data_IF_750432360917
#
_entry.id   IF_750432360917
#
_cell.length_a   1.000
_cell.length_b   1.000
_cell.length_c   1.000
_cell.angle_alpha   90.00
_cell.angle_beta   90.00
_cell.angle_gamma   90.00
#
_symmetry.space_group_name_H-M   'P 1'
#
loop_
_entity.id
_entity.type
_entity.pdbx_description
1 polymer ?
#
# COMPACT_ATOMS: atom_id res chain seq x y z
N UNK A 1 8.38 4.59 4.33
CA UNK A 1 9.59 3.77 4.93
C UNK A 1 10.52 4.18 3.76
N UNK A 2 10.02 3.80 2.46
CA UNK A 2 11.57 3.61 1.41
C UNK A 2 12.37 4.39 1.41
N UNK A 3 12.57 5.92 1.52
CA UNK A 3 13.55 6.96 1.53
C UNK A 3 14.67 6.59 2.64
N UNK A 4 13.74 6.88 3.84
CA UNK A 4 14.54 6.19 5.00
C UNK A 4 15.65 4.77 5.17
N UNK A 5 15.10 3.47 4.43
CA UNK A 5 15.69 2.59 4.43
C UNK A 5 17.03 2.91 3.18
N UNK A 6 16.24 3.40 2.34
CA UNK A 6 17.78 3.64 0.83
C UNK A 6 18.87 4.73 1.92
N UNK A 7 18.57 5.30 2.66
CA UNK A 7 19.59 5.98 3.26
C UNK A 7 20.40 5.68 4.18
N UNK A 8 19.89 4.95 4.67
CA UNK A 8 20.53 3.18 5.86
C UNK A 8 21.33 2.32 4.53
N UNK A 9 21.12 2.11 3.93
CA UNK A 9 21.33 1.37 2.47
C UNK A 9 22.63 2.05 1.69
N UNK A 10 22.89 2.94 1.84
CA UNK A 10 23.23 4.16 0.85
C UNK A 10 24.74 3.87 2.10
N UNK A 11 24.06 4.73 2.98
CA UNK A 11 25.55 4.65 3.76
C UNK A 11 26.15 3.53 4.47
N UNK A 12 25.86 2.42 4.55
CA UNK A 12 26.13 0.64 4.57
C UNK A 12 26.80 0.30 3.49
N UNK A 13 26.62 0.74 2.22
CA UNK A 13 27.47 0.24 1.43
C UNK A 13 26.71 -0.83 0.44
N UNK A 14 25.82 -0.95 0.42
CA UNK A 14 24.61 -2.06 0.33
C UNK A 14 24.06 -1.70 -0.72
N UNK A 15 23.61 -0.88 -1.09
CA UNK A 15 23.07 -0.29 -2.22
C UNK A 15 23.55 0.48 -3.56
N UNK A 16 23.57 -0.10 -4.99
CA UNK A 16 24.33 0.00 -6.02
C UNK A 16 23.23 1.28 -6.53
N UNK A 17 23.85 2.08 -7.42
CA UNK A 17 23.11 3.27 -7.95
C UNK A 17 22.10 2.80 -9.00
N UNK A 18 22.07 1.94 -9.68
CA UNK A 18 20.92 1.64 -10.30
C UNK A 18 19.99 0.87 -9.66
N UNK A 19 19.88 0.16 -8.41
CA UNK A 19 18.92 -0.18 -7.56
C UNK A 19 18.32 1.01 -6.74
N UNK A 20 18.87 2.05 -6.43
CA UNK A 20 18.64 3.24 -5.83
C UNK A 20 17.77 3.87 -7.14
N UNK A 21 17.83 4.28 -8.06
CA UNK A 21 17.52 4.84 -9.57
C UNK A 21 16.04 3.92 -9.78
N UNK A 22 16.09 2.77 -9.53
CA UNK A 22 14.45 1.90 -9.86
C UNK A 22 13.76 2.01 -8.60
N UNK A 23 14.50 2.10 -7.70
CA UNK A 23 13.35 2.30 -6.40
C UNK A 23 12.61 4.14 -6.25
N UNK A 24 13.56 4.98 -6.77
CA UNK A 24 13.10 6.37 -7.16
C UNK A 24 12.31 6.51 -8.24
N UNK A 25 12.32 5.78 -9.07
CA UNK A 25 11.72 5.71 -10.73
C UNK A 25 9.86 5.33 -10.08
N UNK A 26 10.16 3.87 -9.08
CA UNK A 26 8.85 3.44 -8.69
C UNK A 26 8.18 4.24 -8.06
N UNK A 27 8.85 5.00 -6.84
CA UNK A 27 8.23 5.74 -5.96
C UNK A 27 7.73 7.20 -6.72
N UNK A 28 8.93 7.91 -7.87
CA UNK A 28 7.19 8.62 -8.40
C UNK A 28 6.23 8.31 -9.24
N UNK A 29 5.96 6.70 -9.42
CA UNK A 29 4.76 6.67 -9.93
C UNK A 29 3.75 6.20 -8.86
N UNK A 30 3.57 6.42 -7.69
CA UNK A 30 3.56 6.31 -6.98
C UNK A 30 1.79 7.25 -6.73
N UNK A 31 1.89 8.23 -6.60
CA UNK A 31 0.57 9.33 -7.71
C UNK A 31 -0.13 8.60 -7.97
N UNK A 32 0.46 8.53 -9.52
CA UNK A 32 -0.57 8.09 -10.74
C UNK A 32 -1.12 6.73 -10.34
N UNK A 33 -0.53 5.64 -9.66
CA UNK A 33 -1.56 4.53 -9.31
C UNK A 33 -2.22 5.01 -7.94
N UNK A 34 -2.28 5.91 -7.30
CA UNK A 34 -3.25 5.78 -6.44
C UNK A 34 -4.43 6.76 -6.87
N UNK A 35 -4.52 7.69 -7.97
CA UNK A 35 -5.31 8.26 -9.12
C UNK A 35 -5.95 6.87 -9.67
N UNK A 36 -5.33 6.28 -10.50
CA UNK A 36 -6.16 4.93 -10.72
C UNK A 36 -6.92 4.33 -9.91
N UNK A 37 -6.63 4.20 -9.03
CA UNK A 37 -7.55 3.30 -7.60
C UNK A 37 -8.67 4.12 -6.95
N UNK A 38 -8.25 5.40 -7.14
CA UNK A 38 -9.71 6.18 -6.72
C UNK A 38 -10.66 6.20 -7.67
N UNK A 39 -10.20 6.45 -9.14
CA UNK A 39 -11.14 6.37 -10.34
C UNK A 39 -12.24 5.20 -10.35
N UNK A 40 -11.57 4.31 -9.14
CA UNK A 40 -12.71 2.80 -9.21
C UNK A 40 -13.39 2.89 -7.86
N UNK A 41 -13.67 4.14 -7.67
CA UNK A 41 -14.76 4.48 -6.37
C UNK A 41 -16.03 3.93 -6.39
N UNK A 42 -16.91 4.22 -7.93
CA UNK A 42 -18.12 3.35 -7.57
C UNK A 42 -17.98 1.79 -7.50
N UNK A 43 -17.21 1.26 -8.25
CA UNK A 43 -17.23 -0.03 -7.98
C UNK A 43 -16.49 -0.69 -6.68
N UNK A 44 -15.93 -0.24 -5.96
CA UNK A 44 -15.74 -0.04 -4.43
C UNK A 44 -17.29 0.50 -3.98
N UNK A 45 -17.72 1.14 -3.89
CA UNK A 45 -19.02 1.81 -3.30
C UNK A 45 -20.22 0.68 -3.33
N UNK A 46 -20.28 0.07 -4.67
CA UNK A 46 -20.81 -1.25 -4.63
C UNK A 46 -20.90 -2.35 -4.19
N UNK A 47 -19.53 -2.63 -4.02
CA UNK A 47 -18.83 -4.05 -2.78
C UNK A 47 -19.28 -3.78 -0.87
N UNK A 48 -19.16 -2.05 -0.78
CA UNK A 48 -19.53 -1.33 0.75
C UNK A 48 -20.51 -1.49 1.11
N UNK A 49 -21.83 -1.19 -0.67
CA UNK A 49 -23.41 -1.58 -0.46
C UNK A 49 -23.72 -3.00 -0.39
N UNK A 50 -23.06 -4.11 -0.66
CA UNK A 50 -23.35 -5.43 -0.59
C UNK A 50 -23.17 -5.55 0.87
N UNK A 51 -21.84 -5.27 1.65
CA UNK A 51 -21.56 -6.02 2.61
C UNK A 51 -21.91 -5.43 4.16
N UNK A 52 -22.31 -3.61 3.94
CA UNK A 52 -22.68 -3.01 5.29
C UNK A 52 -23.27 -3.59 6.40
N UNK A 53 -23.94 -4.54 5.71
CA UNK A 53 -25.06 -5.20 7.09
C UNK A 53 -24.31 -6.55 7.83
N UNK A 54 -23.05 -6.43 7.12
CA UNK A 54 -22.03 -8.01 7.46
C UNK A 54 -21.65 -7.31 9.36
N UNK A 55 -22.06 -8.04 10.25
CA UNK A 55 -21.07 -7.82 11.28
C UNK A 55 -19.44 -8.42 11.54
N UNK A 56 -18.65 -9.06 10.81
CA UNK A 56 -17.97 -9.98 10.86
C UNK A 56 -17.29 -9.77 9.91
N UNK A 57 -15.49 -9.40 9.42
CA UNK A 57 -15.20 -9.50 8.20
C UNK A 57 -13.37 -10.20 8.94
N UNK A 58 -13.19 -11.03 7.77
CA UNK A 58 -11.90 -11.55 7.47
C UNK A 58 -10.98 -10.78 6.82
N UNK A 59 -9.95 -10.17 7.30
CA UNK A 59 -8.64 -9.57 6.28
C UNK A 59 -7.77 -10.73 6.75
N UNK A 60 -7.20 -10.44 5.11
CA UNK A 60 -5.87 -11.36 5.24
C UNK A 60 -4.44 -10.71 4.12
N UNK A 61 -3.59 -11.20 4.82
CA UNK A 61 -2.58 -10.95 4.13
C UNK A 61 -1.19 -11.34 4.32
N UNK A 62 -0.05 -11.49 3.75
CA UNK A 62 1.30 -12.05 3.93
C UNK A 62 2.11 -11.29 3.43
N UNK A 63 3.55 -11.34 3.97
CA UNK A 63 4.37 -10.06 3.89
C UNK A 63 4.37 -9.09 4.37
N UNK A 64 4.32 -8.02 3.17
CA UNK A 64 3.81 -6.36 3.27
C UNK A 64 2.04 -6.27 3.67
N UNK A 65 2.09 -7.33 2.91
CA UNK A 65 0.34 -7.38 2.80
C UNK A 65 -0.52 -7.10 3.80
N UNK A 66 0.30 -8.45 5.11
CA UNK A 66 -0.16 -8.13 6.44
C UNK A 66 -0.38 -7.13 7.38
N UNK A 67 0.60 -6.11 7.15
CA UNK A 67 0.32 -4.73 7.58
C UNK A 67 -0.56 -3.99 6.97
N UNK A 68 -1.05 -4.05 5.40
CA UNK A 68 -2.50 -2.86 5.03
C UNK A 68 -3.16 -3.61 5.05
N UNK A 69 -3.50 -5.18 5.35
CA UNK A 69 -4.66 -6.08 5.71
C UNK A 69 -5.15 -5.52 7.07
N UNK A 70 -4.10 -5.41 8.17
CA UNK A 70 -4.57 -4.85 9.86
C UNK A 70 -4.81 -3.78 9.52
N UNK A 71 -3.97 -2.38 8.83
CA UNK A 71 -4.96 -1.07 8.49
C UNK A 71 -5.96 -1.07 8.06
N UNK A 72 -6.79 -1.67 7.24
CA UNK A 72 -7.90 -1.95 6.82
C UNK A 72 -9.19 -2.40 7.68
N UNK A 73 -8.44 -3.17 8.06
CA UNK A 73 -9.21 -3.68 9.35
C UNK A 73 -9.46 -2.89 10.35
N UNK A 74 -8.27 -2.12 10.67
CA UNK A 74 -9.03 -1.39 11.80
C UNK A 74 -9.83 0.09 11.52
N UNK A 75 -9.24 0.29 10.14
CA UNK A 75 -10.45 1.34 9.21
C UNK A 75 -11.69 1.05 9.33
N UNK A 76 -12.07 -0.07 9.28
CA UNK A 76 -13.62 -0.41 9.32
C UNK A 76 -14.29 -1.01 10.75
N UNK A 77 -13.63 -0.69 11.97
CA UNK A 77 -14.01 -0.83 13.16
C UNK A 77 -14.00 0.72 13.67
N UNK A 78 -13.37 1.53 12.85
CA UNK A 78 -13.60 3.07 13.24
C UNK A 78 -14.66 3.75 13.03
#
# INVERSE_FOLDING_TARGET
>A
MYLLAMLFARERGTMNGEQAKGIITALRQVPDWIEEVLEQKEAIQKIAGHYHTCEDFFYLGRGLDWAVALEGALKLKE
#
